data_IF_018406990343
#
_entry.id   IF_018406990343
#
_cell.length_a   1.000
_cell.length_b   1.000
_cell.length_c   1.000
_cell.angle_alpha   90.00
_cell.angle_beta   90.00
_cell.angle_gamma   90.00
#
_symmetry.space_group_name_H-M   'P 1'
#
loop_
_entity.id
_entity.type
_entity.pdbx_description
1 polymer ?
#
# COMPACT_ATOMS: atom_id res chain seq x y z
N UNK A 1 -9.81 6.87 -10.88
CA UNK A 1 -10.65 6.79 -9.86
C UNK A 1 -11.29 7.69 -9.31
N UNK A 2 -12.50 7.37 -8.57
CA UNK A 2 -13.54 8.52 -8.23
C UNK A 2 -13.61 8.34 -6.80
N UNK A 3 -13.68 9.32 -6.03
CA UNK A 3 -14.39 8.95 -4.49
C UNK A 3 -15.63 9.87 -4.17
N UNK A 4 -16.81 8.72 -3.34
CA UNK A 4 -17.55 9.80 -3.45
C UNK A 4 -18.50 9.35 -2.22
N UNK A 5 -19.77 9.68 -1.67
CA UNK A 5 -20.59 8.57 -1.14
C UNK A 5 -20.68 7.70 -1.26
N UNK A 6 -20.93 6.61 -0.67
CA UNK A 6 -21.46 5.37 -0.59
C UNK A 6 -23.20 5.25 -1.03
N UNK A 7 -23.37 6.35 -0.18
CA UNK A 7 -24.84 6.51 -0.30
C UNK A 7 -25.36 7.07 -1.76
N UNK A 8 -24.48 7.93 -2.18
CA UNK A 8 -25.17 8.10 -3.22
C UNK A 8 -24.82 7.42 -4.82
N UNK A 9 -23.75 6.43 -4.36
CA UNK A 9 -23.20 5.70 -5.45
C UNK A 9 -22.97 3.81 -4.57
N UNK A 10 -24.68 3.22 -4.45
CA UNK A 10 -25.03 2.00 -4.31
C UNK A 10 -24.38 0.83 -4.90
N UNK A 11 -23.80 1.36 -6.07
CA UNK A 11 -23.40 0.26 -6.73
C UNK A 11 -21.71 0.18 -6.74
N UNK A 12 -20.95 1.12 -6.34
CA UNK A 12 -19.72 1.12 -6.08
C UNK A 12 -18.91 0.10 -4.78
N UNK A 13 -17.67 -0.11 -5.02
CA UNK A 13 -16.75 -0.71 -4.37
C UNK A 13 -16.98 0.16 -2.88
N UNK A 14 -16.66 -0.08 -1.76
CA UNK A 14 -16.93 0.30 -0.68
C UNK A 14 -15.37 0.47 -0.26
N UNK A 15 -15.23 1.81 0.49
CA UNK A 15 -14.23 1.73 1.28
C UNK A 15 -14.02 1.57 2.93
N UNK A 16 -13.75 0.27 3.86
CA UNK A 16 -14.14 -0.15 5.23
C UNK A 16 -13.44 0.71 6.05
N UNK A 17 -12.15 0.67 6.08
CA UNK A 17 -11.52 1.20 6.38
C UNK A 17 -9.88 1.62 6.12
N UNK A 18 -9.16 1.76 6.95
CA UNK A 18 -7.60 1.59 6.77
C UNK A 18 -6.55 2.88 7.93
N UNK A 19 -5.40 3.08 8.00
CA UNK A 19 -5.00 3.96 8.91
C UNK A 19 -3.64 5.04 7.63
N UNK A 20 -3.32 5.86 7.97
CA UNK A 20 -2.72 7.15 7.51
C UNK A 20 -1.36 6.95 8.59
N UNK A 21 -0.24 7.17 8.58
CA UNK A 21 0.86 7.17 9.19
C UNK A 21 1.80 8.37 8.73
N UNK A 22 2.24 9.22 9.25
CA UNK A 22 3.19 10.08 8.51
C UNK A 22 4.66 10.19 10.00
N UNK A 23 5.73 9.89 9.49
CA UNK A 23 7.31 9.73 10.24
C UNK A 23 7.72 11.47 9.63
N UNK A 24 7.38 12.35 9.71
CA UNK A 24 8.33 13.83 8.93
C UNK A 24 9.49 13.88 9.33
N UNK A 25 9.89 13.52 10.86
CA UNK A 25 11.65 13.40 11.08
C UNK A 25 12.34 12.52 9.88
N UNK A 26 11.95 11.63 8.88
CA UNK A 26 12.55 11.15 7.99
C UNK A 26 12.32 11.79 6.32
N UNK A 27 12.43 12.83 6.62
CA UNK A 27 12.20 13.70 5.30
C UNK A 27 13.37 14.03 4.33
N UNK A 28 14.58 13.58 5.40
CA UNK A 28 15.82 13.83 4.74
C UNK A 28 16.21 12.55 3.97
N UNK A 29 15.29 11.19 3.87
CA UNK A 29 15.96 10.31 3.42
C UNK A 29 15.71 9.92 2.18
N UNK A 30 14.85 10.95 1.51
CA UNK A 30 14.10 10.86 -0.24
C UNK A 30 14.13 12.59 -0.38
N UNK A 31 15.36 13.19 -0.69
CA UNK A 31 14.76 14.51 -1.47
C UNK A 31 14.97 14.80 -2.99
N UNK A 32 14.24 15.60 -3.37
CA UNK A 32 14.17 15.73 -4.99
C UNK A 32 14.11 17.34 -5.09
N UNK A 33 15.14 17.72 -6.13
CA UNK A 33 14.97 19.15 -6.50
C UNK A 33 14.85 19.24 -8.22
N UNK A 34 14.93 20.33 -8.18
CA UNK A 34 15.16 20.12 -10.15
C UNK A 34 16.71 20.01 -10.92
N UNK A 35 17.20 19.69 -9.98
CA UNK A 35 18.65 18.80 -10.70
C UNK A 35 19.01 17.73 -10.20
N UNK A 36 17.70 16.65 -9.49
CA UNK A 36 17.59 14.98 -9.28
C UNK A 36 17.66 14.99 -8.24
N UNK A 37 17.10 13.60 -7.61
CA UNK A 37 17.00 13.09 -6.75
C UNK A 37 17.94 12.17 -6.01
N UNK A 38 18.16 12.63 -4.43
CA UNK A 38 19.01 11.67 -3.74
C UNK A 38 18.02 11.07 -2.63
N UNK A 39 18.51 9.50 -2.60
CA UNK A 39 17.43 8.57 -1.93
C UNK A 39 18.62 7.53 -1.38
N UNK A 40 18.08 7.68 0.47
CA UNK A 40 18.86 6.72 0.86
C UNK A 40 17.95 5.49 0.68
N UNK A 41 18.00 4.40 0.12
CA UNK A 41 17.07 3.47 -0.01
C UNK A 41 17.14 2.54 1.22
N UNK A 42 18.31 2.00 1.99
CA UNK A 42 18.49 1.35 2.76
C UNK A 42 17.37 2.06 4.23
N UNK A 43 17.52 3.45 4.37
CA UNK A 43 16.93 4.17 5.54
C UNK A 43 15.53 4.15 5.35
N UNK A 44 15.03 4.32 3.99
CA UNK A 44 13.33 4.74 3.98
C UNK A 44 13.14 3.04 3.82
N UNK A 45 13.71 1.94 3.78
CA UNK A 45 13.28 0.48 3.80
C UNK A 45 13.19 0.47 5.34
N UNK A 46 14.09 0.53 6.12
CA UNK A 46 14.36 0.63 7.78
C UNK A 46 13.13 1.75 7.89
N UNK A 47 12.96 3.02 7.88
CA UNK A 47 12.00 4.03 8.50
C UNK A 47 10.41 3.28 7.98
N UNK A 48 10.46 3.16 6.39
CA UNK A 48 9.39 2.82 5.98
C UNK A 48 8.94 1.50 6.72
N UNK A 49 9.35 0.19 6.96
CA UNK A 49 8.99 -0.92 7.45
C UNK A 49 8.98 -0.47 8.83
N UNK A 50 9.04 0.42 9.80
CA UNK A 50 8.81 0.82 11.47
C UNK A 50 7.62 1.34 10.77
N UNK A 51 7.80 2.38 10.34
CA UNK A 51 6.17 3.39 10.20
C UNK A 51 4.87 2.73 9.88
N UNK A 52 5.20 1.48 8.87
CA UNK A 52 3.91 1.06 8.51
C UNK A 52 3.91 -0.49 9.24
N UNK A 53 4.49 -1.04 10.24
CA UNK A 53 4.76 -1.66 11.62
C UNK A 53 3.23 -0.95 12.82
N UNK A 54 4.47 0.28 13.09
CA UNK A 54 3.77 1.46 14.02
C UNK A 54 2.05 1.48 13.81
N UNK A 55 1.68 1.83 12.11
CA UNK A 55 0.27 2.30 11.95
C UNK A 55 -0.53 0.76 12.13
N UNK A 56 0.06 0.00 11.65
CA UNK A 56 -0.50 -1.22 12.11
C UNK A 56 -0.67 -2.01 12.90
N UNK A 57 0.01 -1.67 14.02
CA UNK A 57 -0.64 -2.15 15.19
C UNK A 57 -1.53 -1.05 16.02
N UNK A 58 -0.57 0.44 15.91
CA UNK A 58 -2.42 0.86 16.05
C UNK A 58 -4.02 1.03 15.46
N UNK A 59 -3.85 0.51 14.49
CA UNK A 59 -4.90 0.25 13.85
C UNK A 59 -5.71 -0.41 14.41
N UNK A 60 -7.28 -0.42 14.70
CA UNK A 60 -8.11 -0.64 15.44
C UNK A 60 -8.55 -2.88 15.00
N UNK A 61 -9.41 -2.58 14.60
CA UNK A 61 -10.21 -3.83 14.65
C UNK A 61 -9.63 -4.04 12.51
N UNK A 62 -8.66 -5.31 12.97
CA UNK A 62 -8.11 -5.74 11.64
C UNK A 62 -8.11 -7.21 11.35
N UNK A 63 -9.30 -7.72 12.39
CA UNK A 63 -9.34 -9.03 12.01
C UNK A 63 -9.39 -9.64 10.56
N UNK A 64 -10.26 -9.08 9.86
CA UNK A 64 -10.14 -9.23 8.24
C UNK A 64 -9.31 -9.56 7.66
N UNK A 65 -8.52 -8.00 8.22
CA UNK A 65 -7.21 -7.63 7.29
C UNK A 65 -6.18 -8.74 6.67
N UNK A 66 -6.07 -10.15 7.65
CA UNK A 66 -5.08 -11.51 6.88
C UNK A 66 -6.13 -12.15 6.30
N UNK A 67 -7.47 -11.99 6.06
CA UNK A 67 -7.93 -12.73 4.84
C UNK A 67 -8.51 -12.11 3.06
N UNK A 68 -7.55 -11.11 3.30
CA UNK A 68 -7.98 -10.29 2.14
C UNK A 68 -7.84 -11.30 0.68
N UNK A 69 -8.64 -10.96 -0.53
CA UNK A 69 -8.31 -11.63 -1.64
C UNK A 69 -7.27 -11.23 -2.20
N UNK A 70 -6.98 -9.94 -1.94
CA UNK A 70 -5.23 -9.43 -2.30
C UNK A 70 -4.98 -8.70 -1.84
N UNK A 71 -3.69 -8.51 -1.72
CA UNK A 71 -2.78 -7.75 -1.10
C UNK A 71 -2.20 -6.39 -2.74
N UNK A 72 -2.51 -4.99 -2.68
CA UNK A 72 -1.76 -4.84 -3.10
C UNK A 72 -1.06 -3.38 -3.03
N UNK A 73 0.55 -3.44 -3.13
CA UNK A 73 1.54 -3.12 -2.84
C UNK A 73 1.39 -2.23 -3.03
N UNK A 74 2.41 -0.45 -2.68
CA UNK A 74 3.56 0.09 -3.19
C UNK A 74 4.80 -1.11 -3.38
N UNK A 75 5.05 -1.12 -4.68
CA UNK A 75 6.42 -1.97 -5.09
C UNK A 75 7.51 -1.17 -5.74
N UNK A 76 8.85 -0.67 -4.97
CA UNK A 76 10.07 -0.56 -4.89
C UNK A 76 11.00 -1.38 -5.36
N UNK A 77 10.99 -2.28 -4.42
CA UNK A 77 11.73 -3.82 -5.75
C UNK A 77 11.09 -5.31 -4.40
N UNK A 78 11.55 -6.00 -4.76
CA UNK A 78 11.49 -7.65 -4.23
C UNK A 78 12.01 -7.33 -3.13
N UNK A 79 12.48 -7.06 -2.32
CA UNK A 79 13.29 -6.81 -0.85
C UNK A 79 12.31 -5.87 -0.32
N UNK A 80 12.13 -4.37 -0.58
CA UNK A 80 11.12 -4.24 -0.47
C UNK A 80 9.65 -4.87 -0.28
N UNK A 81 8.90 -5.61 -1.00
CA UNK A 81 8.12 -5.78 -0.97
C UNK A 81 7.57 -6.89 0.00
N UNK A 82 9.34 -7.73 -0.16
CA UNK A 82 9.19 -9.16 1.03
C UNK A 82 9.43 -8.16 2.38
N UNK A 83 9.70 -6.88 2.76
CA UNK A 83 10.00 -6.81 3.79
C UNK A 83 9.14 -5.98 4.57
N UNK A 84 7.97 -5.82 3.64
CA UNK A 84 6.26 -5.49 4.30
C UNK A 84 5.74 -6.50 4.64
N UNK A 85 5.38 -7.86 3.48
CA UNK A 85 5.10 -8.74 3.90
C UNK A 85 5.73 -9.20 5.00
N UNK A 86 6.57 -9.83 5.23
CA UNK A 86 7.04 -10.27 6.66
C UNK A 86 6.90 -9.27 7.92
N UNK A 87 6.83 -7.61 8.10
CA UNK A 87 6.66 -6.85 9.18
C UNK A 87 4.83 -6.97 8.97
N UNK A 88 3.90 -6.71 8.12
CA UNK A 88 2.70 -7.17 8.29
C UNK A 88 2.13 -8.11 9.05
N UNK A 89 3.05 -9.24 8.50
CA UNK A 89 2.63 -11.01 8.50
C UNK A 89 1.22 -11.31 7.78
N UNK A 90 1.13 -10.38 6.68
CA UNK A 90 0.29 -10.84 5.36
C UNK A 90 0.46 -12.05 4.77
N UNK A 91 -0.23 -13.18 4.03
CA UNK A 91 0.13 -13.95 3.07
C UNK A 91 0.26 -13.65 1.77
N UNK A 92 1.64 -14.14 1.61
CA UNK A 92 3.06 -13.32 0.39
C UNK A 92 2.34 -13.65 -1.03
N UNK A 93 1.21 -15.18 -0.92
CA UNK A 93 0.85 -15.45 -2.33
C UNK A 93 -0.42 -14.57 -2.44
N UNK A 94 -1.24 -13.84 -1.39
CA UNK A 94 -1.76 -13.05 -2.14
C UNK A 94 -1.75 -11.87 -2.50
N UNK A 95 -0.37 -11.56 -2.79
CA UNK A 95 0.43 -10.34 -3.07
C UNK A 95 0.58 -9.93 -4.54
N UNK A 96 -0.40 -9.68 -4.94
CA UNK A 96 -0.12 -9.22 -6.28
C UNK A 96 1.82 -8.52 -6.70
N UNK A 97 1.95 -9.32 -7.51
CA UNK A 97 3.66 -8.66 -8.25
C UNK A 97 3.65 -8.02 -9.16
N UNK A 98 3.78 -6.37 -9.15
CA UNK A 98 3.82 -5.87 -10.63
C UNK A 98 5.44 -5.40 -11.15
N UNK A 99 5.81 -5.36 -9.55
CA UNK A 99 7.47 -4.52 -10.17
C UNK A 99 8.12 -5.42 -11.00
N UNK A 100 8.27 -6.87 -10.90
CA UNK A 100 9.20 -7.75 -12.14
C UNK A 100 9.17 -6.98 -13.61
N UNK A 101 7.96 -6.60 -13.85
CA UNK A 101 6.98 -6.01 -14.98
C UNK A 101 7.69 -4.82 -15.45
N UNK A 102 7.05 -4.28 -14.73
CA UNK A 102 7.02 -2.86 -14.92
C UNK A 102 7.84 -1.65 -14.19
N UNK A 103 8.61 -2.29 -12.70
CA UNK A 103 9.59 -1.46 -12.01
C UNK A 103 9.13 -0.73 -10.77
N UNK A 104 9.67 -0.02 -10.31
CA UNK A 104 8.71 1.07 -9.58
C UNK A 104 7.56 2.15 -10.41
N UNK A 105 6.61 2.21 -10.35
CA UNK A 105 6.04 2.91 -10.84
C UNK A 105 5.58 4.19 -10.23
N UNK A 106 5.93 4.41 -8.45
CA UNK A 106 5.61 5.73 -8.04
C UNK A 106 4.10 5.51 -7.80
N UNK A 107 3.58 6.42 -7.30
CA UNK A 107 2.29 6.61 -7.37
C UNK A 107 0.99 5.67 -8.19
N UNK A 108 1.60 5.43 -9.33
CA UNK A 108 0.58 4.65 -10.31
C UNK A 108 0.81 3.01 -10.13
N UNK A 109 1.73 2.62 -9.41
CA UNK A 109 1.72 1.24 -8.75
C UNK A 109 0.35 0.74 -8.58
N UNK A 110 0.17 1.10 -7.38
CA UNK A 110 -1.44 0.33 -7.21
C UNK A 110 -2.78 0.06 -7.75
N UNK A 111 -2.96 1.09 -8.88
CA UNK A 111 -3.96 1.45 -9.57
C UNK A 111 -3.62 0.45 -11.09
N UNK A 112 -2.20 1.10 -11.46
CA UNK A 112 -2.23 -0.34 -12.11
C UNK A 112 -1.97 -1.73 -12.02
N UNK A 113 -1.38 -1.86 -10.72
CA UNK A 113 -1.80 -3.13 -10.17
C UNK A 113 -3.04 -3.90 -9.81
N UNK A 114 -3.94 -3.34 -9.28
CA UNK A 114 -5.29 -3.22 -9.30
C UNK A 114 -6.09 -3.39 -10.65
N UNK A 115 -5.49 -3.01 -11.84
CA UNK A 115 -6.05 -3.08 -12.77
C UNK A 115 -5.59 -4.55 -13.61
N UNK A 116 -4.33 -4.90 -13.13
CA UNK A 116 -4.42 -6.01 -13.47
C UNK A 116 -4.59 -7.26 -12.80
N UNK A 117 -5.42 -7.04 -12.45
CA UNK A 117 -6.81 -8.54 -11.13
C UNK A 117 -7.96 -8.24 -11.22
N UNK A 118 -8.18 -7.14 -11.34
CA UNK A 118 -9.67 -6.59 -11.00
C UNK A 118 -10.68 -7.65 -11.53
N UNK A 119 -10.47 -7.84 -13.11
CA UNK A 119 -10.85 -8.89 -14.19
C UNK A 119 -11.54 -10.29 -12.72
N UNK A 120 -10.64 -10.83 -11.82
CA UNK A 120 -10.58 -11.97 -11.01
C UNK A 120 -11.67 -11.77 -9.55
N UNK A 121 -11.72 -10.63 -9.64
CA UNK A 121 -12.63 -10.45 -7.96
C UNK A 121 -13.71 -10.27 -8.39
N UNK A 122 -14.99 -10.77 -7.14
CA UNK A 122 -16.33 -10.73 -7.40
C UNK A 122 -16.50 -9.45 -5.90
N UNK A 123 -17.84 -9.66 -5.79
CA UNK A 123 -18.68 -9.00 -5.08
C UNK A 123 -18.37 -9.36 -3.44
N UNK A 124 -18.15 -8.52 -2.69
CA UNK A 124 -17.60 -9.26 -1.49
C UNK A 124 -16.46 -8.94 -1.18
N UNK A 125 -15.59 -9.52 -2.08
CA UNK A 125 -13.91 -9.64 -1.77
C UNK A 125 -13.39 -8.29 -1.28
N UNK A 126 -13.06 -8.59 -0.58
CA UNK A 126 -11.44 -8.15 0.31
C UNK A 126 -10.41 -7.44 -0.75
N UNK A 127 -9.88 -6.30 -0.62
CA UNK A 127 -8.55 -5.85 -1.16
C UNK A 127 -7.84 -4.99 -0.12
N UNK A 128 -7.03 -5.24 -0.62
CA UNK A 128 -6.13 -4.58 0.73
C UNK A 128 -4.94 -3.62 -0.27
N UNK A 129 -5.09 -1.65 -0.01
CA UNK A 129 -4.22 -1.21 -0.40
C UNK A 129 -3.14 -1.18 0.35
N UNK A 130 -2.08 -1.20 0.03
CA UNK A 130 -0.47 -0.04 1.08
C UNK A 130 0.21 0.53 -0.04
N UNK A 131 0.09 1.72 0.54
CA UNK A 131 0.58 3.07 -0.18
C UNK A 131 2.38 3.00 1.28
N UNK A 132 2.92 3.48 0.26
CA UNK A 132 4.18 4.35 0.77
C UNK A 132 4.81 5.70 -0.05
N UNK A 133 5.76 6.08 0.83
CA UNK A 133 5.64 7.38 0.44
C UNK A 133 7.19 8.40 1.08
N UNK A 134 7.48 8.97 0.33
CA UNK A 134 8.48 9.92 0.94
C UNK A 134 8.20 10.95 1.90
N UNK A 135 8.62 11.54 2.70
CA UNK A 135 8.23 11.97 4.07
C UNK A 135 9.23 11.45 5.28
N UNK A 136 8.51 9.92 5.66
CA UNK A 136 7.90 9.14 5.28
C UNK A 136 6.49 9.18 5.58
N UNK A 137 5.84 8.53 4.85
CA UNK A 137 4.09 8.22 5.02
C UNK A 137 3.66 7.26 4.44
N UNK A 138 3.17 6.49 5.13
CA UNK A 138 2.32 4.59 5.07
C UNK A 138 1.08 4.78 5.44
N UNK A 139 0.02 4.44 4.31
CA UNK A 139 -1.17 4.08 4.56
C UNK A 139 -1.57 2.98 3.94
N UNK A 140 -2.81 2.38 4.65
CA UNK A 140 -3.33 1.41 4.35
C UNK A 140 -4.56 1.60 3.92
N UNK A 141 -5.15 0.78 3.19
CA UNK A 141 -6.92 1.60 3.09
C UNK A 141 -7.15 -0.12 2.73
N UNK A 142 -8.57 -0.46 3.09
CA UNK A 142 -9.32 -1.81 2.57
C UNK A 142 -10.42 -1.37 2.41
N UNK A 143 -10.86 -2.16 1.17
CA UNK A 143 -11.88 -1.91 -0.08
C UNK A 143 -12.61 -2.95 0.05
N UNK A 144 -13.76 -3.31 -0.25
CA UNK A 144 -15.19 -4.23 -0.29
C UNK A 144 -14.89 -3.96 -1.63
N UNK A 145 -14.95 -5.14 -2.42
CA UNK A 145 -15.33 -5.28 -3.92
C UNK A 145 -16.34 -5.11 -4.26
#
# INVERSE_FOLDING_TARGET
MVIGRHSEHPGSHRVKGGFFRAASQHHELCVGSLEGMRTDTRGLLEAGTEVAKLGWEDAGDKEGWFDMRYYILHQVSSVHTQAVIDTLGIDGDRVVRSFPEYGNMGPAAIPVTLASVQDTLEPGDGVMFQGMGSGINAAVVEIEW
#
